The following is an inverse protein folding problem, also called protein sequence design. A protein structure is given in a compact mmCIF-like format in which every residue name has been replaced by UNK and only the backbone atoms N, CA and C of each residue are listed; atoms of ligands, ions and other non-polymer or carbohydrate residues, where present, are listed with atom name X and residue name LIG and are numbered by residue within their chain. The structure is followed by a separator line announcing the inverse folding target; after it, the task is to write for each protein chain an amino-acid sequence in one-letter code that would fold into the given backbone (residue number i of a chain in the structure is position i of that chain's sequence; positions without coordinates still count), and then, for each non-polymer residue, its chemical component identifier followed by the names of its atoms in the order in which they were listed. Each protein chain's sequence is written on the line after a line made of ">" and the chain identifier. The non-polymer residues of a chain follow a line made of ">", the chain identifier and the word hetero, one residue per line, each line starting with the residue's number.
data_IF_409404384547
#
_entry.id   IF_409404384547
#
_cell.length_a   1.000
_cell.length_b   1.000
_cell.length_c   1.000
_cell.angle_alpha   90.00
_cell.angle_beta   90.00
_cell.angle_gamma   90.00
#
_symmetry.space_group_name_H-M   'P 1'
#
loop_
_entity.id
_entity.type
_entity.pdbx_description
1 polymer ?
#
# COMPACT_ATOMS: atom_id res chain seq x y z
N UNK A 1 -23.99 -4.78 25.25
CA UNK A 1 -24.88 -5.16 24.32
C UNK A 1 -26.10 -4.01 24.11
N UNK A 2 -26.72 -3.97 24.45
CA UNK A 2 -27.96 -3.28 24.51
C UNK A 2 -28.05 -1.86 24.04
N UNK A 3 -26.52 -1.01 24.37
CA UNK A 3 -26.67 0.60 23.91
C UNK A 3 -26.44 0.55 22.25
N UNK A 4 -25.57 -0.39 21.85
CA UNK A 4 -25.58 -0.40 20.47
C UNK A 4 -26.67 -0.85 19.67
N UNK A 5 -27.53 -1.55 20.06
CA UNK A 5 -28.96 -1.53 19.33
C UNK A 5 -29.51 -0.50 19.45
N UNK A 6 -29.58 0.06 20.62
CA UNK A 6 -30.25 1.61 20.25
C UNK A 6 -29.35 2.47 19.59
N UNK A 7 -28.40 2.72 19.35
CA UNK A 7 -27.55 3.23 18.25
C UNK A 7 -28.29 3.48 17.05
N UNK A 8 -28.17 1.79 16.61
CA UNK A 8 -28.98 1.12 15.37
C UNK A 8 -30.18 1.40 15.06
N UNK A 9 -30.97 1.46 16.24
CA UNK A 9 -32.55 2.04 16.17
C UNK A 9 -32.18 3.90 15.33
N UNK A 10 -31.55 4.22 16.15
CA UNK A 10 -31.65 5.91 15.98
C UNK A 10 -31.37 6.13 14.50
N UNK A 11 -29.88 5.58 14.08
CA UNK A 11 -30.02 5.33 12.44
C UNK A 11 -30.60 4.84 11.80
N UNK A 12 -30.98 4.04 11.89
CA UNK A 12 -32.87 3.42 11.20
C UNK A 12 -33.75 4.70 11.28
N UNK A 13 -34.11 5.02 11.98
CA UNK A 13 -35.21 6.43 12.47
C UNK A 13 -34.52 6.89 11.73
N UNK A 14 -33.37 7.53 11.33
CA UNK A 14 -33.19 9.16 10.89
C UNK A 14 -32.74 8.38 8.97
N UNK A 15 -32.54 7.90 9.00
CA UNK A 15 -33.25 7.24 7.27
C UNK A 15 -34.35 7.41 6.88
N UNK A 16 -35.23 6.95 7.32
CA UNK A 16 -36.63 6.87 7.09
C UNK A 16 -37.32 8.25 6.77
N UNK A 17 -37.01 9.18 7.89
CA UNK A 17 -37.76 10.58 7.73
C UNK A 17 -36.99 11.77 6.97
N UNK A 18 -35.71 11.55 5.76
CA UNK A 18 -35.66 12.27 5.36
C UNK A 18 -35.71 12.09 3.62
N UNK A 19 -36.44 11.46 3.35
CA UNK A 19 -36.79 10.89 1.73
C UNK A 19 -37.53 11.61 1.22
N UNK A 20 -37.22 12.82 1.04
CA UNK A 20 -37.82 13.96 0.18
C UNK A 20 -36.80 13.59 -1.15
N UNK A 21 -37.22 12.72 -1.74
CA UNK A 21 -36.23 11.83 -2.89
C UNK A 21 -36.56 13.63 -4.31
N UNK A 22 -35.42 14.24 -3.94
CA UNK A 22 -35.41 15.49 -5.01
C UNK A 22 -35.36 14.48 -6.69
N UNK A 23 -35.89 14.85 -7.44
CA UNK A 23 -36.64 15.06 -8.58
C UNK A 23 -35.39 14.25 -9.37
N UNK A 24 -35.62 12.59 -10.04
CA UNK A 24 -34.67 11.75 -10.13
C UNK A 24 -34.18 12.24 -11.37
N UNK A 25 -34.94 12.92 -12.14
CA UNK A 25 -34.33 12.98 -13.69
C UNK A 25 -33.32 14.08 -13.35
N UNK A 26 -33.40 14.96 -12.55
CA UNK A 26 -32.51 15.82 -12.51
C UNK A 26 -30.99 15.35 -11.82
N UNK A 27 -31.25 14.28 -11.26
CA UNK A 27 -30.16 13.47 -10.53
C UNK A 27 -29.22 12.82 -11.44
N UNK A 28 -29.97 12.31 -12.38
CA UNK A 28 -29.31 11.25 -13.31
C UNK A 28 -28.64 12.16 -14.40
N UNK A 29 -29.14 13.68 -14.53
CA UNK A 29 -28.78 14.31 -15.44
C UNK A 29 -26.97 14.73 -15.13
N UNK A 30 -27.18 15.27 -13.53
CA UNK A 30 -26.22 15.82 -13.02
C UNK A 30 -24.82 14.77 -12.74
N UNK A 31 -25.45 13.02 -12.37
CA UNK A 31 -24.72 12.24 -12.48
C UNK A 31 -24.27 11.76 -13.46
N UNK A 32 -24.81 11.57 -14.77
CA UNK A 32 -24.21 11.28 -16.35
C UNK A 32 -22.84 12.82 -16.57
N UNK A 33 -23.23 13.92 -16.39
CA UNK A 33 -22.25 14.99 -16.74
C UNK A 33 -21.56 14.83 -15.24
N UNK A 34 -21.61 14.48 -14.69
CA UNK A 34 -19.97 14.00 -13.18
C UNK A 34 -19.74 13.07 -13.79
N UNK A 35 -20.23 11.86 -14.00
CA UNK A 35 -19.84 11.02 -14.56
C UNK A 35 -18.60 10.79 -16.25
N UNK A 36 -18.82 11.85 -17.02
CA UNK A 36 -18.59 12.59 -18.05
C UNK A 36 -17.05 13.15 -17.85
N UNK A 37 -17.52 14.19 -16.95
CA UNK A 37 -16.06 15.12 -16.74
C UNK A 37 -15.29 14.57 -15.41
N UNK A 38 -15.84 13.42 -14.62
CA UNK A 38 -14.58 12.24 -14.06
C UNK A 38 -14.35 11.46 -15.13
N UNK A 39 -14.44 11.01 -16.28
CA UNK A 39 -13.94 10.01 -16.78
C UNK A 39 -12.95 10.95 -17.93
N UNK A 40 -13.25 12.11 -18.93
CA UNK A 40 -12.24 12.70 -18.81
C UNK A 40 -11.41 13.52 -17.91
N UNK A 41 -11.75 13.83 -16.82
CA UNK A 41 -10.16 14.08 -15.56
C UNK A 41 -9.55 12.84 -15.55
N UNK A 42 -9.92 11.92 -15.51
CA UNK A 42 -9.17 10.49 -14.83
C UNK A 42 -8.64 10.21 -16.14
N UNK A 43 -8.99 10.61 -17.77
CA UNK A 43 -8.31 10.15 -18.95
C UNK A 43 -7.04 10.81 -19.09
N UNK A 44 -7.24 12.65 -18.91
CA UNK A 44 -6.38 13.40 -19.05
C UNK A 44 -5.02 13.03 -17.44
N UNK A 45 -5.69 13.09 -16.25
CA UNK A 45 -4.46 12.05 -15.29
C UNK A 45 -3.71 10.78 -15.40
N UNK A 46 -4.51 10.06 -16.41
CA UNK A 46 -4.07 8.82 -16.59
C UNK A 46 -2.98 9.28 -17.61
N UNK A 47 -3.34 9.77 -18.82
CA UNK A 47 -2.29 9.97 -19.78
C UNK A 47 -1.00 10.60 -19.23
N UNK A 48 -1.17 11.99 -18.41
CA UNK A 48 -0.42 12.71 -17.94
C UNK A 48 0.45 11.62 -16.83
N UNK A 49 -0.06 10.78 -15.93
CA UNK A 49 0.63 9.87 -15.15
C UNK A 49 1.68 9.14 -16.62
N UNK A 50 1.33 8.46 -17.50
CA UNK A 50 1.83 7.81 -18.35
C UNK A 50 2.59 8.14 -18.76
N UNK A 51 2.49 9.54 -19.55
CA UNK A 51 3.85 10.18 -19.74
C UNK A 51 5.10 10.48 -18.67
N UNK A 52 5.24 11.09 -17.52
CA UNK A 52 5.61 10.54 -16.18
C UNK A 52 6.20 9.74 -16.46
N UNK A 53 5.57 8.40 -16.46
CA UNK A 53 5.90 6.42 -16.25
C UNK A 53 6.94 6.58 -17.39
N UNK A 54 6.77 6.97 -18.41
CA UNK A 54 7.61 6.71 -19.61
C UNK A 54 9.46 6.62 -19.18
N UNK A 55 9.60 7.68 -19.10
CA UNK A 55 11.35 8.07 -18.21
C UNK A 55 11.82 6.88 -17.42
N UNK A 56 10.68 6.38 -16.58
CA UNK A 56 11.16 5.67 -15.29
C UNK A 56 10.62 4.06 -15.83
N UNK A 57 10.25 3.78 -17.21
CA UNK A 57 10.02 2.18 -17.65
C UNK A 57 11.07 2.39 -18.34
N UNK A 58 11.68 3.25 -19.42
CA UNK A 58 12.52 3.48 -19.97
C UNK A 58 13.99 3.03 -19.39
N UNK A 59 14.50 3.59 -17.96
CA UNK A 59 15.26 3.48 -16.99
C UNK A 59 15.17 1.89 -16.68
N UNK A 60 14.38 2.01 -16.61
CA UNK A 60 14.07 0.27 -16.19
C UNK A 60 14.25 -0.57 -16.89
N UNK A 61 13.88 -0.77 -18.22
CA UNK A 61 14.56 -1.21 -19.17
C UNK A 61 16.10 -1.40 -19.09
N UNK A 62 16.57 -0.27 -19.10
CA UNK A 62 18.15 0.09 -19.40
C UNK A 62 18.77 -0.75 -18.40
N UNK A 63 17.99 -0.52 -17.03
CA UNK A 63 18.97 -1.56 -15.79
C UNK A 63 18.97 -2.68 -15.80
N UNK A 64 17.95 -3.42 -16.50
CA UNK A 64 18.13 -4.73 -17.12
C UNK A 64 19.08 -5.20 -18.01
N UNK A 65 19.23 -3.98 -18.84
CA UNK A 65 20.47 -4.77 -19.81
C UNK A 65 22.13 -4.34 -19.10
N UNK A 66 22.17 -3.48 -18.63
CA UNK A 66 23.16 -3.30 -18.27
C UNK A 66 23.28 -2.40 -16.27
N UNK A 67 22.80 -3.83 -15.76
CA UNK A 67 23.18 -3.09 -14.02
C UNK A 67 23.98 -2.66 -13.73
N UNK A 68 25.11 -2.99 -13.69
CA UNK A 68 26.30 -2.06 -12.80
C UNK A 68 26.30 -0.83 -13.62
N UNK A 69 26.28 -0.32 -14.32
CA UNK A 69 26.83 0.89 -15.05
C UNK A 69 25.80 1.75 -14.87
N UNK A 70 24.09 1.24 -14.98
CA UNK A 70 22.94 1.87 -14.13
C UNK A 70 23.09 2.14 -13.04
N UNK A 71 23.60 1.65 -12.17
CA UNK A 71 23.76 1.16 -10.57
C UNK A 71 24.92 2.44 -10.40
N UNK A 72 25.70 2.63 -11.05
CA UNK A 72 27.02 3.95 -10.46
C UNK A 72 26.60 5.02 -10.83
N UNK A 73 25.95 4.93 -12.03
CA UNK A 73 25.05 6.53 -12.46
C UNK A 73 24.08 7.07 -11.79
N UNK A 74 23.24 5.92 -11.10
CA UNK A 74 22.07 6.21 -10.35
C UNK A 74 22.97 7.44 -9.45
N UNK A 75 23.47 6.29 -8.78
CA UNK A 75 24.67 6.73 -7.14
C UNK A 75 24.98 7.77 -7.28
N UNK A 76 25.82 7.95 -8.15
CA UNK A 76 26.47 9.24 -9.10
C UNK A 76 25.46 10.50 -8.70
N UNK A 77 24.36 10.37 -9.70
CA UNK A 77 23.23 11.44 -9.73
C UNK A 77 22.57 11.64 -8.27
N UNK A 78 22.62 10.65 -7.62
CA UNK A 78 21.96 10.88 -6.17
C UNK A 78 22.80 11.36 -5.13
N UNK A 79 24.46 10.94 -5.17
CA UNK A 79 25.41 11.78 -4.45
C UNK A 79 25.38 13.54 -4.70
N UNK A 80 25.21 13.66 -6.19
CA UNK A 80 25.25 14.99 -6.98
C UNK A 80 24.11 15.83 -6.54
N UNK A 81 22.63 15.24 -6.46
CA UNK A 81 21.64 15.86 -6.05
C UNK A 81 21.46 16.10 -4.35
N UNK A 82 21.96 15.25 -3.36
CA UNK A 82 22.12 15.37 -2.19
C UNK A 82 23.72 16.27 -1.91
N UNK A 83 24.57 16.89 -2.83
CA UNK A 83 25.16 17.94 -2.50
C UNK A 83 24.81 18.82 -2.55
N UNK A 84 23.96 19.10 -3.72
CA UNK A 84 23.04 20.42 -3.93
C UNK A 84 22.12 20.98 -2.91
N UNK A 85 21.38 19.73 -2.36
CA UNK A 85 20.12 19.63 -1.33
C UNK A 85 21.21 20.51 -0.07
N UNK A 86 22.26 19.54 0.42
CA UNK A 86 23.41 20.03 1.26
C UNK A 86 23.57 21.62 1.11
N UNK A 87 23.79 21.74 0.34
CA UNK A 87 24.24 23.88 0.60
C UNK A 87 22.73 24.41 0.70
N UNK A 88 21.66 23.82 0.45
CA UNK A 88 20.30 24.62 0.73
C UNK A 88 19.96 24.26 2.11
N UNK A 89 20.66 24.01 2.71
CA UNK A 89 20.89 23.47 4.39
C UNK A 89 19.20 22.47 4.28
N UNK A 90 19.16 21.72 3.42
CA UNK A 90 17.95 20.80 3.44
C UNK A 90 18.17 19.47 3.26
N UNK A 91 19.61 19.18 3.44
CA UNK A 91 20.17 18.01 3.07
C UNK A 91 20.06 16.80 3.34
N UNK A 92 19.35 16.96 4.94
CA UNK A 92 18.92 16.06 5.77
C UNK A 92 17.55 15.45 5.68
N UNK A 93 16.64 16.45 5.11
CA UNK A 93 15.45 16.27 4.71
C UNK A 93 15.28 15.33 3.29
N UNK A 94 15.73 16.07 2.37
CA UNK A 94 16.11 15.19 1.40
C UNK A 94 16.92 13.70 1.38
N UNK A 95 17.63 13.34 2.37
CA UNK A 95 18.67 12.04 2.60
C UNK A 95 17.36 10.90 3.10
N UNK A 96 16.47 11.65 4.20
CA UNK A 96 15.22 11.26 4.68
C UNK A 96 14.37 10.66 3.60
N UNK A 97 14.00 11.39 2.94
CA UNK A 97 12.52 11.31 2.01
C UNK A 97 13.28 10.33 0.95
N UNK A 98 14.38 10.54 0.22
CA UNK A 98 14.95 9.28 -0.24
C UNK A 98 14.91 8.01 0.30
N UNK A 99 15.39 8.18 1.42
CA UNK A 99 15.25 6.32 2.05
C UNK A 99 13.95 6.14 1.74
N UNK A 100 13.18 6.71 2.27
CA UNK A 100 12.00 6.13 2.47
C UNK A 100 11.35 5.77 0.61
N UNK A 101 11.74 6.57 0.04
CA UNK A 101 11.78 6.33 -1.63
C UNK A 101 12.38 4.59 -1.91
N UNK A 102 13.46 5.00 -1.24
CA UNK A 102 14.34 3.43 -1.39
C UNK A 102 13.40 2.56 -0.94
N UNK A 103 13.61 2.39 0.54
CA UNK A 103 12.36 1.61 1.18
C UNK A 103 10.86 0.98 0.04
N UNK A 104 10.45 1.94 -0.57
CA UNK A 104 9.10 2.07 -1.20
C UNK A 104 9.08 0.82 -2.31
N UNK A 105 10.93 0.99 -3.43
CA UNK A 105 11.11 1.02 -4.67
C UNK A 105 11.60 -0.12 -3.90
N UNK A 106 12.38 -0.81 -2.82
CA UNK A 106 12.52 -2.08 -2.65
C UNK A 106 11.67 -3.01 -1.84
N UNK A 107 10.43 -2.49 -1.73
CA UNK A 107 9.28 -3.11 -0.95
C UNK A 107 9.07 -4.18 -1.62
N UNK A 108 9.29 -5.39 -1.69
CA UNK A 108 8.85 -6.29 -2.55
C UNK A 108 7.41 -6.40 -2.77
N UNK A 109 6.97 -6.98 -4.11
CA UNK A 109 5.67 -7.68 -4.50
C UNK A 109 5.87 -9.13 -4.05
N UNK A 110 4.93 -9.40 -3.22
CA UNK A 110 3.98 -10.82 -2.09
C UNK A 110 3.66 -11.78 -3.72
N UNK A 111 4.38 -12.61 -3.74
CA UNK A 111 4.30 -13.74 -5.14
C UNK A 111 2.57 -14.06 -4.06
N UNK A 112 1.55 -14.64 -5.51
CA UNK A 112 0.98 -15.45 -4.85
C UNK A 112 0.53 -16.82 -4.66
N UNK A 113 -0.18 -17.10 -3.21
CA UNK A 113 0.36 -17.92 -2.63
C UNK A 113 1.17 -18.04 -1.32
N UNK A 114 3.05 -17.25 -1.10
CA UNK A 114 3.44 -16.88 -0.36
C UNK A 114 2.74 -16.87 1.18
N UNK A 115 3.53 -17.41 2.08
CA UNK A 115 2.61 -17.41 3.69
C UNK A 115 3.40 -15.84 4.27
N UNK A 116 1.87 -15.49 4.60
CA UNK A 116 2.59 -14.42 5.21
C UNK A 116 2.81 -14.50 6.91
N UNK A 117 3.54 -13.38 7.43
CA UNK A 117 4.29 -13.51 8.94
C UNK A 117 3.05 -13.85 9.46
N UNK A 118 2.41 -13.69 9.77
CA UNK A 118 0.70 -13.79 10.87
C UNK A 118 -0.03 -15.27 10.14
N UNK A 119 -0.15 -15.85 10.57
CA UNK A 119 -0.51 -17.22 10.80
C UNK A 119 -2.23 -17.15 10.55
N UNK A 120 -2.84 -16.05 10.66
CA UNK A 120 -4.19 -15.98 10.96
C UNK A 120 -5.00 -15.44 9.19
N UNK A 121 -3.69 -15.01 8.78
CA UNK A 121 -3.90 -14.55 7.35
C UNK A 121 -3.86 -15.99 5.75
N UNK A 122 -2.88 -16.72 6.65
CA UNK A 122 -2.45 -18.16 5.81
C UNK A 122 -3.98 -19.28 5.58
N UNK A 123 -3.85 -20.02 4.73
CA UNK A 123 -4.41 -21.22 4.46
C UNK A 123 -4.65 -22.18 6.15
N UNK A 124 -5.73 -22.35 6.65
CA UNK A 124 -5.68 -23.54 7.56
C UNK A 124 -4.50 -23.02 8.99
N UNK A 125 -4.48 -21.82 9.04
CA UNK A 125 -3.96 -20.52 10.06
C UNK A 125 -2.51 -21.42 10.45
N UNK A 126 -1.95 -21.85 8.59
CA UNK A 126 -0.57 -22.42 8.86
C UNK A 126 0.70 -21.58 9.32
N UNK A 127 1.67 -22.09 9.89
CA UNK A 127 2.54 -20.88 10.60
C UNK A 127 3.80 -20.90 9.46
N UNK A 128 4.89 -20.11 9.25
CA UNK A 128 5.94 -20.27 8.49
C UNK A 128 6.90 -20.81 9.13
N UNK A 129 7.14 -21.79 8.55
CA UNK A 129 8.58 -22.76 9.19
C UNK A 129 9.92 -22.14 9.56
N UNK A 130 9.61 -22.60 10.51
CA UNK A 130 11.30 -21.95 11.58
C UNK A 130 10.72 -21.06 13.03
N UNK A 131 9.37 -20.47 12.50
CA UNK A 131 8.50 -19.74 13.62
C UNK A 131 8.99 -20.58 15.03
N UNK A 132 9.50 -19.89 16.44
CA UNK A 132 9.24 -19.86 17.45
C UNK A 132 7.66 -20.20 17.84
N UNK A 133 6.99 -21.29 18.23
CA UNK A 133 5.53 -21.78 18.20
C UNK A 133 5.80 -21.26 20.23
N UNK A 134 4.44 -21.12 20.71
CA UNK A 134 4.45 -21.85 22.38
C UNK A 134 4.22 -22.92 22.70
N UNK A 135 4.21 -24.05 21.98
CA UNK A 135 4.39 -25.16 22.12
C UNK A 135 5.79 -25.57 22.45
N UNK A 136 6.66 -24.67 21.40
CA UNK A 136 8.33 -25.11 21.48
C UNK A 136 8.42 -23.86 22.83
N UNK A 137 8.50 -23.39 22.70
CA UNK A 137 8.92 -22.27 24.08
C UNK A 137 8.12 -23.04 25.31
N UNK A 138 7.12 -23.42 25.69
CA UNK A 138 6.64 -24.71 26.76
C UNK A 138 7.57 -25.23 26.54
N UNK A 139 7.97 -25.82 25.79
CA UNK A 139 8.95 -27.53 25.88
C UNK A 139 10.09 -27.14 26.65
N UNK A 140 10.69 -25.79 25.76
CA UNK A 140 11.83 -25.99 25.95
C UNK A 140 12.15 -24.93 27.46
N UNK A 141 11.77 -24.28 27.59
CA UNK A 141 11.35 -24.01 29.34
C UNK A 141 10.93 -24.31 30.60
N UNK A 142 9.80 -25.11 30.11
CA UNK A 142 8.93 -26.25 31.21
C UNK A 142 9.89 -27.41 31.09
N UNK A 143 10.65 -27.93 30.48
CA UNK A 143 10.87 -29.09 30.17
C UNK A 143 10.13 -30.11 30.14
N UNK A 144 8.32 -30.14 30.15
CA UNK A 144 7.24 -31.11 30.23
C UNK A 144 7.58 -31.93 29.23
N UNK A 145 8.09 -33.35 29.82
CA UNK A 145 7.39 -34.66 28.93
C UNK A 145 6.59 -34.58 28.17
N UNK A 146 6.84 -35.10 26.56
CA UNK A 146 5.82 -35.08 25.62
C UNK A 146 4.97 -36.23 25.97
N UNK A 147 4.13 -36.51 26.66
CA UNK A 147 3.37 -37.84 27.24
C UNK A 147 2.75 -38.07 25.63
N UNK A 148 3.61 -39.18 25.40
CA UNK A 148 2.53 -40.29 23.94
C UNK A 148 1.85 -40.83 25.02
N UNK A 149 0.82 -40.58 24.68
CA UNK A 149 -0.61 -41.29 24.38
C UNK A 149 -0.61 -41.73 23.16
#
# INVERSE_FOLDING_TARGET
>A
MKCVEGRLAEYRRKGDGNSKVPNRDAIHEKQFRSSENVSIQFTAINNFINILLKPVRLWSCFYYHYPHSCIVFTVLSWLLAQWCFTYIEFGLVFFLFSLFVFLFINLGKRKSGELSAYSIFNPHCERLPGTLTAEHFERDLLKRKILRV
#
